data_IF_589635424296
#
_entry.id   IF_589635424296
#
_cell.length_a   1.000
_cell.length_b   1.000
_cell.length_c   1.000
_cell.angle_alpha   90.00
_cell.angle_beta   90.00
_cell.angle_gamma   90.00
#
_symmetry.space_group_name_H-M   'P 1'
#
loop_
_entity.id
_entity.type
_entity.pdbx_description
1 polymer ?
#
# COMPACT_ATOMS: atom_id res chain seq x y z
N UNK A 1 10.16 -14.65 18.15
CA UNK A 1 10.30 -13.63 16.74
C UNK A 1 8.89 -12.75 16.45
N UNK A 2 8.83 -11.75 16.00
CA UNK A 2 7.70 -10.32 16.08
C UNK A 2 6.97 -11.15 15.46
N UNK A 3 5.84 -11.12 14.84
CA UNK A 3 4.97 -10.83 13.40
C UNK A 3 4.80 -9.43 13.11
N UNK A 4 5.09 -9.14 12.00
CA UNK A 4 4.90 -8.01 11.00
C UNK A 4 3.97 -7.91 10.35
N UNK A 5 3.04 -7.02 10.40
CA UNK A 5 1.61 -6.76 9.50
C UNK A 5 2.19 -5.13 8.53
N UNK A 6 2.10 -5.02 7.31
CA UNK A 6 2.16 -4.10 6.92
C UNK A 6 0.62 -3.65 5.49
N UNK A 7 -0.09 -2.79 6.15
CA UNK A 7 -1.07 -2.65 5.44
C UNK A 7 -1.24 -1.23 4.99
N UNK A 8 -0.51 -0.26 5.65
CA UNK A 8 -0.20 0.82 4.55
C UNK A 8 0.26 1.55 3.46
N UNK A 9 1.72 1.11 3.27
CA UNK A 9 2.56 1.75 2.10
C UNK A 9 3.62 1.17 2.17
N UNK A 10 4.41 0.26 0.76
CA UNK A 10 5.44 -0.58 0.83
C UNK A 10 6.54 -0.73 1.26
N UNK A 11 7.13 1.22 1.20
CA UNK A 11 8.39 1.95 1.32
C UNK A 11 8.39 2.28 2.70
N UNK A 12 7.57 1.69 3.73
CA UNK A 12 7.38 1.71 5.55
C UNK A 12 8.56 0.53 5.56
N UNK A 13 8.30 -0.18 4.71
CA UNK A 13 9.65 -1.68 5.31
C UNK A 13 10.60 -1.90 4.07
N UNK A 14 11.98 -1.75 4.44
CA UNK A 14 12.86 -2.15 3.57
C UNK A 14 13.05 -3.46 3.50
N UNK A 15 12.30 -3.96 2.06
CA UNK A 15 12.21 -5.14 2.20
C UNK A 15 13.22 -6.49 2.45
N UNK A 16 14.53 -5.90 1.60
CA UNK A 16 15.83 -7.31 2.25
C UNK A 16 16.25 -6.91 3.51
N UNK A 17 16.04 -5.55 4.25
CA UNK A 17 16.36 -6.08 5.77
C UNK A 17 15.20 -6.92 6.53
N UNK A 18 13.88 -6.75 5.82
CA UNK A 18 13.09 -8.15 6.38
C UNK A 18 13.47 -9.12 5.36
N UNK A 19 14.01 -9.64 4.66
CA UNK A 19 14.49 -10.62 4.20
C UNK A 19 15.34 -11.26 5.64
N UNK A 20 16.54 -10.57 5.49
CA UNK A 20 16.98 -10.92 6.78
C UNK A 20 16.93 -11.08 7.88
N UNK A 21 16.15 -10.24 8.54
CA UNK A 21 15.27 -10.53 9.75
C UNK A 21 14.74 -11.79 9.99
N UNK A 22 13.67 -12.31 8.80
CA UNK A 22 13.23 -13.39 8.53
C UNK A 22 14.37 -14.97 8.14
N UNK A 23 15.22 -14.05 7.68
CA UNK A 23 16.58 -15.65 8.07
C UNK A 23 17.01 -16.05 9.37
N UNK A 24 17.30 -14.61 9.89
CA UNK A 24 17.63 -14.80 11.57
C UNK A 24 16.92 -15.20 12.56
N UNK A 25 15.62 -15.18 11.84
CA UNK A 25 14.47 -15.35 13.16
C UNK A 25 14.23 -14.45 13.99
N UNK A 26 14.26 -12.83 13.39
CA UNK A 26 14.38 -12.10 14.39
C UNK A 26 13.20 -11.37 14.45
N UNK A 27 12.68 -11.98 12.98
CA UNK A 27 10.95 -11.73 12.91
C UNK A 27 10.51 -13.14 12.34
N UNK A 28 9.23 -13.50 12.84
CA UNK A 28 9.14 -14.68 13.15
C UNK A 28 7.70 -15.02 12.08
N UNK A 29 7.01 -13.74 11.54
CA UNK A 29 6.52 -13.72 10.15
C UNK A 29 6.07 -12.95 9.75
N UNK A 30 5.72 -12.35 8.26
CA UNK A 30 5.45 -11.16 8.18
C UNK A 30 3.75 -11.31 6.93
N UNK A 31 3.28 -10.77 7.14
CA UNK A 31 1.39 -9.71 6.07
C UNK A 31 2.28 -8.48 6.02
N UNK A 32 1.85 -8.96 4.17
CA UNK A 32 2.64 -7.80 3.59
C UNK A 32 1.05 -7.23 2.41
N UNK A 33 0.33 -6.56 2.65
CA UNK A 33 -0.84 -6.47 1.55
C UNK A 33 0.02 -5.25 0.62
N UNK A 34 1.31 -4.56 0.64
CA UNK A 34 1.75 -3.69 0.07
C UNK A 34 3.67 -3.83 -0.05
N UNK A 35 3.78 -3.61 -1.26
CA UNK A 35 5.39 -3.90 -1.26
C UNK A 35 5.90 -2.66 -1.73
N UNK A 36 7.30 -2.40 -1.53
CA UNK A 36 8.08 -1.38 -1.62
C UNK A 36 8.10 -0.88 -3.25
N UNK A 37 7.93 -1.92 -4.49
CA UNK A 37 8.28 -2.02 -5.58
C UNK A 37 6.78 -1.98 -6.33
N UNK A 38 5.43 -2.21 -5.77
CA UNK A 38 4.67 -2.66 -6.04
C UNK A 38 3.52 -2.28 -7.57
N UNK A 39 4.38 -0.57 -7.75
CA UNK A 39 3.67 -0.29 -8.86
C UNK A 39 4.14 -0.86 -10.16
N UNK A 40 5.11 -1.45 -10.34
CA UNK A 40 5.73 -2.87 -11.49
C UNK A 40 4.58 -3.71 -11.99
N UNK A 41 3.85 -4.37 -10.28
CA UNK A 41 3.81 -5.46 -10.30
C UNK A 41 2.50 -6.30 -9.83
N UNK A 42 1.51 -5.04 -9.54
CA UNK A 42 0.37 -5.35 -8.73
C UNK A 42 -0.53 -4.40 -9.57
N UNK A 43 -0.44 -3.52 -10.11
CA UNK A 43 -1.81 -3.02 -11.42
C UNK A 43 -1.56 -3.54 -13.20
N UNK A 44 -0.47 -4.10 -12.98
CA UNK A 44 -0.44 -4.72 -15.16
C UNK A 44 -0.77 -6.65 -14.57
N UNK A 45 -1.23 -6.68 -15.41
CA UNK A 45 -1.59 -8.46 -15.86
C UNK A 45 -0.30 -8.81 -16.24
N UNK A 46 0.50 -9.50 -15.09
CA UNK A 46 2.26 -9.76 -16.12
C UNK A 46 2.24 -11.27 -15.55
N UNK A 47 0.46 -11.87 -15.60
CA UNK A 47 0.74 -13.22 -15.76
C UNK A 47 1.15 -14.48 -16.70
N UNK A 48 2.17 -13.85 -18.07
CA UNK A 48 2.67 -14.45 -19.16
C UNK A 48 4.23 -13.69 -18.91
N UNK A 49 4.35 -13.30 -18.08
CA UNK A 49 6.00 -13.00 -17.69
C UNK A 49 6.32 -13.33 -16.34
N UNK A 50 7.92 -13.88 -16.88
CA UNK A 50 8.69 -14.42 -15.81
C UNK A 50 8.89 -13.18 -14.59
N UNK A 51 8.62 -13.34 -13.35
CA UNK A 51 8.96 -12.32 -12.20
C UNK A 51 10.19 -11.89 -12.44
N UNK A 52 10.88 -10.72 -12.94
CA UNK A 52 12.28 -10.44 -12.54
C UNK A 52 12.27 -9.85 -11.91
N UNK A 53 11.73 -9.72 -10.83
CA UNK A 53 12.05 -8.97 -9.23
C UNK A 53 12.30 -10.50 -8.11
N UNK A 54 13.84 -10.64 -8.78
CA UNK A 54 14.54 -11.81 -7.27
C UNK A 54 14.02 -11.03 -6.08
N UNK A 55 13.67 -10.15 -5.62
CA UNK A 55 13.69 -9.98 -4.34
C UNK A 55 12.22 -10.16 -3.73
N UNK A 56 11.34 -9.77 -4.62
CA UNK A 56 9.84 -10.41 -4.59
C UNK A 56 9.85 -11.82 -4.32
N UNK A 57 10.33 -12.22 -5.14
CA UNK A 57 10.61 -13.98 -5.49
C UNK A 57 11.33 -14.62 -4.38
N UNK A 58 12.48 -13.79 -3.94
CA UNK A 58 12.49 -14.51 -2.59
C UNK A 58 11.90 -14.25 -1.40
N UNK A 59 10.95 -13.30 -0.89
CA UNK A 59 10.18 -12.78 0.01
C UNK A 59 8.74 -14.14 -0.25
N UNK A 60 8.68 -14.15 -1.23
CA UNK A 60 7.30 -15.08 -1.56
C UNK A 60 7.68 -16.43 -1.51
N UNK A 61 9.25 -17.32 -1.23
CA UNK A 61 9.76 -18.09 -1.25
C UNK A 61 9.83 -18.75 0.38
N UNK A 62 9.24 -17.64 1.19
CA UNK A 62 9.26 -17.91 2.60
C UNK A 62 7.80 -18.79 3.35
N UNK A 63 7.92 -19.73 3.78
CA UNK A 63 6.56 -20.31 4.31
C UNK A 63 5.83 -19.58 5.25
N UNK A 64 6.47 -18.39 6.15
CA UNK A 64 5.81 -17.49 6.99
C UNK A 64 5.75 -16.04 6.33
N UNK A 65 5.77 -16.34 5.32
CA UNK A 65 5.39 -14.80 4.65
C UNK A 65 3.82 -14.80 3.86
N UNK A 66 2.95 -13.75 4.04
CA UNK A 66 1.79 -13.56 3.04
C UNK A 66 2.12 -12.33 2.29
N UNK A 67 1.67 -12.22 1.36
CA UNK A 67 1.72 -11.03 0.69
C UNK A 67 0.12 -10.97 -0.12
N UNK A 68 -0.12 -10.20 0.09
CA UNK A 68 -1.59 -10.00 -0.98
C UNK A 68 -1.28 -8.51 -1.64
N UNK A 69 -1.86 -8.66 -2.96
CA UNK A 69 -1.72 -7.60 -3.89
C UNK A 69 -2.37 -6.10 -3.45
N UNK A 70 -2.31 -5.41 -2.76
CA UNK A 70 -2.94 -3.96 -2.23
C UNK A 70 -4.21 -4.00 -2.20
N UNK A 71 -4.84 -5.24 -1.49
CA UNK A 71 -6.60 -5.69 -1.52
C UNK A 71 -6.80 -5.32 -0.33
N UNK A 72 -6.65 -4.71 0.79
CA UNK A 72 -6.77 -4.44 2.25
C UNK A 72 -8.32 -3.71 1.51
N UNK A 73 -8.36 -2.85 1.16
CA UNK A 73 -9.85 -2.28 0.71
C UNK A 73 -10.97 -3.19 -0.04
N UNK A 74 -10.69 -3.73 -0.64
CA UNK A 74 -11.45 -4.95 -1.26
C UNK A 74 -12.46 -5.86 -0.14
N UNK A 75 -13.30 -5.29 0.78
CA UNK A 75 -14.20 -5.37 1.26
C UNK A 75 -15.57 -5.10 0.93
N UNK A 76 -16.85 -5.91 1.23
CA UNK A 76 -17.83 -5.34 1.20
C UNK A 76 -18.26 -3.44 1.46
N UNK A 77 -17.45 -3.78 2.82
CA UNK A 77 -17.72 -2.50 4.10
C UNK A 77 -16.89 -0.84 3.12
N UNK A 78 -15.67 -1.44 2.73
CA UNK A 78 -14.75 -0.50 2.32
C UNK A 78 -15.39 0.17 0.85
N UNK A 79 -15.31 -0.94 0.55
CA UNK A 79 -16.49 -0.58 -1.47
C UNK A 79 -17.27 0.36 -1.28
N UNK A 80 -18.42 -0.24 -0.29
CA UNK A 80 -19.82 0.78 -0.04
C UNK A 80 -19.18 2.15 0.51
N UNK A 81 -18.44 2.43 1.19
CA UNK A 81 -18.25 3.42 1.77
C UNK A 81 -16.82 4.17 0.93
N UNK A 82 -16.88 3.47 0.08
CA UNK A 82 -15.90 4.56 -1.10
C UNK A 82 -16.49 5.22 -1.91
N UNK A 83 -17.57 4.43 -2.28
CA UNK A 83 -18.92 4.53 -3.72
C UNK A 83 -19.41 5.92 -3.01
N UNK A 84 -19.99 5.53 -1.36
CA UNK A 84 -20.77 6.46 -1.22
C UNK A 84 -20.28 8.04 -1.12
N UNK A 85 -18.97 7.86 -0.42
CA UNK A 85 -18.18 9.11 -0.33
C UNK A 85 -17.68 9.74 -1.36
N UNK A 86 -17.62 9.24 -2.50
CA UNK A 86 -17.41 9.42 -3.74
C UNK A 86 -18.47 10.08 -4.27
N UNK A 87 -19.39 9.42 -4.18
CA UNK A 87 -20.92 10.22 -4.66
C UNK A 87 -21.29 11.36 -4.18
N UNK A 88 -21.16 11.15 -2.57
CA UNK A 88 -21.49 12.66 -1.86
C UNK A 88 -20.56 13.62 -2.59
N UNK A 89 -19.38 13.80 -2.26
CA UNK A 89 -18.52 14.42 -2.74
C UNK A 89 -18.43 14.88 -4.12
N UNK A 90 -18.71 14.24 -5.24
CA UNK A 90 -19.52 14.86 -6.66
C UNK A 90 -20.90 16.34 -6.19
N UNK A 91 -21.77 15.07 -6.02
CA UNK A 91 -23.22 15.36 -5.41
C UNK A 91 -22.88 17.27 -4.27
N UNK A 92 -21.88 17.57 -3.51
CA UNK A 92 -21.84 18.34 -2.86
C UNK A 92 -21.14 19.09 -3.97
N UNK A 93 -19.97 18.76 -5.20
CA UNK A 93 -19.31 20.11 -5.79
C UNK A 93 -20.48 19.95 -6.50
N UNK A 94 -21.39 19.33 -6.98
CA UNK A 94 -22.06 19.95 -8.15
C UNK A 94 -23.43 20.63 -7.52
N UNK A 95 -24.10 20.67 -6.50
CA UNK A 95 -24.52 21.78 -5.89
C UNK A 95 -24.05 23.03 -4.75
N UNK A 96 -22.88 23.38 -5.57
CA UNK A 96 -21.64 24.12 -4.54
C UNK A 96 -22.14 24.38 -2.68
N UNK A 97 -21.89 22.80 -2.59
CA UNK A 97 -21.89 22.86 -0.91
C UNK A 97 -20.09 22.78 -0.15
N UNK A 98 -20.45 23.05 0.87
CA UNK A 98 -19.05 22.85 1.64
C UNK A 98 -18.55 21.32 1.13
N UNK A 99 -17.36 21.22 0.69
CA UNK A 99 -16.96 19.95 0.83
C UNK A 99 -15.89 19.49 1.59
N UNK A 100 -16.24 18.63 2.48
CA UNK A 100 -16.13 17.99 3.93
C UNK A 100 -14.84 17.34 3.16
N UNK A 101 -14.83 16.90 2.45
CA UNK A 101 -13.27 16.15 1.60
C UNK A 101 -12.17 16.61 1.06
N UNK A 102 -12.03 17.96 0.69
CA UNK A 102 -11.35 18.67 0.01
C UNK A 102 -10.22 18.69 0.63
N UNK A 103 -9.39 18.33 -0.58
CA UNK A 103 -8.00 18.20 -0.19
C UNK A 103 -7.41 19.76 -0.74
N UNK A 104 -6.80 20.02 0.36
CA UNK A 104 -5.80 21.77 -0.29
C UNK A 104 -4.45 21.36 -0.57
N UNK A 105 -3.92 21.97 -1.28
CA UNK A 105 -2.56 22.05 -1.26
C UNK A 105 -1.96 22.76 0.15
N UNK A 106 -0.82 22.47 1.05
CA UNK A 106 -0.67 23.56 1.64
C UNK A 106 -0.02 24.71 1.19
N UNK A 107 0.38 26.02 1.10
CA UNK A 107 0.74 26.68 1.04
C UNK A 107 2.14 26.61 1.42
N UNK A 108 3.08 26.13 -0.26
CA UNK A 108 4.91 26.56 0.07
C UNK A 108 4.77 27.06 0.99
N UNK A 109 5.29 27.16 2.33
CA UNK A 109 5.89 27.60 3.44
C UNK A 109 7.36 28.41 2.58
N UNK A 110 7.35 29.06 1.79
CA UNK A 110 8.02 30.38 1.35
C UNK A 110 9.76 29.91 2.52
N UNK A 111 10.68 29.28 2.25
CA UNK A 111 11.54 28.93 2.86
C UNK A 111 12.41 30.24 2.87
N UNK A 112 11.93 30.46 3.74
CA UNK A 112 12.84 31.84 3.82
C UNK A 112 14.50 32.21 3.94
N UNK A 113 14.91 32.99 2.38
CA UNK A 113 15.84 34.25 2.34
C UNK A 113 16.41 33.96 3.67
N UNK A 114 17.83 33.50 4.37
CA UNK A 114 19.13 33.96 5.26
C UNK A 114 20.17 33.46 4.13
#
# INVERSE_FOLDING_TARGET
GVILINTGRGQLIHTEALIDGLKEKKIGAAGLDVYEEEAGYFYEDTSDRIMDDDVLARLLSFNNVIVTSHQGFFTREAVDNIARTTMQNIKDFSECRRLENEVRAEPENAVGQL
#
